data_IF_993451980764
#
_entry.id   IF_993451980764
#
_cell.length_a   1.000
_cell.length_b   1.000
_cell.length_c   1.000
_cell.angle_alpha   90.00
_cell.angle_beta   90.00
_cell.angle_gamma   90.00
#
_symmetry.space_group_name_H-M   'P 1'
#
loop_
_entity.id
_entity.type
_entity.pdbx_description
1 polymer ?
#
# COMPACT_ATOMS: atom_id res chain seq x y z
N UNK A 1 -12.88 -2.36 7.64
CA UNK A 1 -12.49 -1.89 6.22
C UNK A 1 -13.11 -0.83 5.67
N UNK A 2 -14.69 -0.64 5.76
CA UNK A 2 -15.38 -0.03 4.95
C UNK A 2 -14.95 1.90 5.18
N UNK A 3 -13.96 1.70 6.25
CA UNK A 3 -13.61 3.11 6.90
C UNK A 3 -12.57 3.73 6.40
N UNK A 4 -11.90 2.86 5.49
CA UNK A 4 -10.68 3.41 5.25
C UNK A 4 -11.03 4.53 3.87
N UNK A 5 -11.97 4.50 3.12
CA UNK A 5 -11.88 5.39 2.13
C UNK A 5 -12.05 5.02 0.85
N UNK A 6 -11.39 3.24 0.77
CA UNK A 6 -10.37 3.60 -0.46
C UNK A 6 -11.35 3.46 -1.28
N UNK A 7 -10.88 3.68 -2.92
CA UNK A 7 -11.98 3.50 -3.76
C UNK A 7 -11.55 2.10 -4.89
N UNK A 8 -10.00 1.75 -5.05
CA UNK A 8 -9.88 0.67 -5.60
C UNK A 8 -8.68 -0.05 -4.49
N UNK A 9 -8.79 -1.39 -5.50
CA UNK A 9 -8.12 -2.47 -4.84
C UNK A 9 -7.36 -3.25 -5.84
N UNK A 10 -5.93 -3.93 -5.91
CA UNK A 10 -5.54 -4.20 -4.39
C UNK A 10 -5.01 -2.74 -3.96
N UNK A 11 -4.85 -2.65 -2.48
CA UNK A 11 -4.43 -1.27 -1.65
C UNK A 11 -3.63 -1.91 -0.81
N UNK A 12 -2.53 -0.90 -0.30
CA UNK A 12 -1.45 -1.34 0.69
C UNK A 12 -1.83 0.28 1.37
N UNK A 13 -1.66 -0.42 2.76
CA UNK A 13 -2.29 0.97 3.88
C UNK A 13 -1.41 0.39 4.95
N UNK A 14 -0.74 1.90 5.66
CA UNK A 14 -0.03 1.87 6.67
C UNK A 14 -0.91 2.02 7.48
N UNK A 15 -1.48 1.76 8.77
CA UNK A 15 -2.44 2.03 9.83
C UNK A 15 -1.73 1.60 11.15
N UNK A 16 -1.74 2.84 11.51
CA UNK A 16 -0.88 2.85 13.08
C UNK A 16 -2.22 2.68 14.09
N UNK A 17 -2.09 2.42 15.32
CA UNK A 17 -2.74 1.86 16.03
C UNK A 17 -3.42 3.18 17.04
N UNK A 18 -3.07 4.16 16.76
CA UNK A 18 -3.67 5.56 16.78
C UNK A 18 -5.14 5.75 16.04
N UNK A 19 -5.11 5.17 14.88
CA UNK A 19 -6.29 4.95 13.73
C UNK A 19 -5.21 5.85 12.66
N UNK A 20 -4.29 6.36 12.95
CA UNK A 20 -3.99 7.11 11.60
C UNK A 20 -3.21 6.59 10.48
N UNK A 21 -3.50 6.48 9.26
CA UNK A 21 -3.09 6.28 7.56
C UNK A 21 -1.79 7.21 7.42
N UNK A 22 -0.74 6.80 7.86
CA UNK A 22 0.51 7.89 7.33
C UNK A 22 0.72 7.70 5.95
N UNK A 23 0.43 6.25 5.39
CA UNK A 23 1.05 5.88 3.62
C UNK A 23 0.40 5.20 3.43
N UNK A 24 -0.38 5.83 1.79
CA UNK A 24 -1.66 4.36 1.49
C UNK A 24 -1.27 4.26 0.07
N UNK A 25 -1.49 3.54 -1.07
CA UNK A 25 -1.18 3.32 -2.23
C UNK A 25 -2.51 2.46 -2.69
N UNK A 26 -3.58 2.68 -3.76
CA UNK A 26 -4.57 1.93 -4.19
C UNK A 26 -3.81 1.77 -5.86
N UNK A 27 -4.85 0.21 -6.17
CA UNK A 27 -4.25 -0.30 -7.59
C UNK A 27 -2.91 -0.87 -7.01
N UNK A 28 -2.43 -1.54 -7.58
CA UNK A 28 -0.78 -1.95 -8.08
C UNK A 28 0.02 -1.04 -8.66
N UNK A 29 0.85 -0.28 -7.84
CA UNK A 29 1.65 0.72 -8.44
C UNK A 29 3.19 0.72 -7.49
N UNK A 30 3.97 -0.33 -8.30
CA UNK A 30 5.01 -0.57 -7.44
C UNK A 30 6.17 0.52 -7.17
N UNK A 31 6.13 1.73 -7.22
CA UNK A 31 6.48 2.86 -6.59
C UNK A 31 5.94 3.39 -5.86
N UNK A 32 4.55 3.49 -5.96
CA UNK A 32 3.62 3.77 -4.73
C UNK A 32 3.86 3.11 -3.44
N UNK A 33 3.62 1.74 -3.69
CA UNK A 33 3.84 0.97 -3.01
C UNK A 33 5.09 0.73 -2.25
N UNK A 34 6.25 0.65 -3.04
CA UNK A 34 7.32 1.08 -2.70
C UNK A 34 7.69 2.53 -1.19
N UNK A 35 6.46 3.18 -1.58
CA UNK A 35 6.84 4.31 -0.97
C UNK A 35 6.01 3.54 0.02
N UNK A 36 5.34 3.28 0.70
CA UNK A 36 4.44 3.05 1.83
C UNK A 36 5.71 1.81 2.70
N UNK A 37 6.03 1.01 1.56
CA UNK A 37 7.01 -0.09 2.40
C UNK A 37 7.54 0.56 2.65
N UNK A 38 8.58 1.95 2.59
CA UNK A 38 9.50 2.71 3.02
C UNK A 38 9.53 3.08 4.16
N UNK A 39 7.69 4.27 4.30
CA UNK A 39 7.48 4.45 5.44
C UNK A 39 6.94 3.81 6.64
N UNK A 40 6.62 2.76 6.10
CA UNK A 40 6.51 1.34 7.26
C UNK A 40 7.82 0.85 7.95
N UNK A 41 8.81 1.03 6.99
CA UNK A 41 9.87 0.39 7.54
C UNK A 41 10.48 1.38 8.25
N UNK A 42 10.87 3.17 7.78
CA UNK A 42 11.23 3.78 8.61
C UNK A 42 10.57 4.11 9.94
N UNK A 43 9.70 3.70 9.91
CA UNK A 43 8.60 4.13 11.27
C UNK A 43 8.56 2.97 12.14
N UNK A 44 8.71 1.87 11.69
CA UNK A 44 9.01 0.83 12.66
C UNK A 44 10.18 -0.42 12.95
N UNK A 45 11.48 0.51 12.22
CA UNK A 45 13.01 0.07 12.60
C UNK A 45 12.62 -1.14 11.54
N UNK A 46 12.30 -1.46 10.82
CA UNK A 46 12.61 -2.87 9.95
C UNK A 46 13.29 -2.77 8.64
N UNK A 47 13.28 -3.99 8.18
CA UNK A 47 13.31 -4.26 6.84
C UNK A 47 12.82 -3.93 5.96
N UNK A 48 12.62 -3.18 4.62
CA UNK A 48 11.84 -3.09 3.23
C UNK A 48 11.53 -3.91 2.79
N UNK A 49 10.67 -4.29 2.09
CA UNK A 49 10.54 -5.48 0.93
C UNK A 49 11.00 -4.96 0.04
N UNK A 50 11.68 -5.49 -1.01
CA UNK A 50 12.24 -5.34 -2.44
C UNK A 50 10.71 -5.25 -3.30
N UNK A 51 10.41 -4.34 -3.83
CA UNK A 51 9.22 -3.90 -4.54
C UNK A 51 9.68 -2.91 -5.89
N UNK A 52 9.44 -3.27 -6.90
CA UNK A 52 8.89 -4.85 -7.04
C UNK A 52 10.12 -5.45 -7.41
N UNK A 53 9.97 -7.08 -6.94
CA UNK A 53 10.48 -8.30 -7.24
C UNK A 53 10.64 -8.81 -9.15
N UNK A 54 11.42 -9.37 -9.13
CA UNK A 54 11.24 -10.55 -10.66
C UNK A 54 9.94 -11.40 -10.00
N UNK A 55 9.58 -11.03 -11.21
CA UNK A 55 8.17 -11.91 -11.64
C UNK A 55 6.45 -11.40 -10.71
N UNK A 56 6.94 -9.70 -10.57
CA UNK A 56 5.40 -9.11 -10.24
C UNK A 56 5.15 -8.49 -11.64
N UNK A 57 3.47 -8.04 -11.51
CA UNK A 57 3.07 -7.80 -12.34
C UNK A 57 3.71 -6.30 -12.66
N UNK A 58 3.13 -5.95 -13.97
CA UNK A 58 2.93 -4.37 -14.71
C UNK A 58 1.86 -3.75 -13.97
N UNK A 59 1.78 -2.66 -13.57
CA UNK A 59 1.31 -1.77 -13.04
C UNK A 59 0.15 -1.73 -13.71
N UNK A 60 -1.29 -1.90 -12.52
CA UNK A 60 -2.74 -2.08 -13.05
C UNK A 60 -3.56 -1.23 -11.35
N UNK A 61 -4.46 -0.68 -12.08
CA UNK A 61 -5.68 -0.25 -11.45
C UNK A 61 -6.41 -1.12 -10.40
N UNK A 62 -6.88 -2.37 -11.24
CA UNK A 62 -7.36 -3.29 -10.19
C UNK A 62 -9.02 -3.17 -10.20
N UNK A 63 -9.79 -3.10 -9.16
CA UNK A 63 -11.62 -2.96 -8.97
C UNK A 63 -11.30 -2.33 -8.16
N UNK A 64 -13.04 -1.42 -8.29
CA UNK A 64 -13.68 -0.84 -7.39
C UNK A 64 -13.63 -1.54 -5.92
N UNK A 65 -13.51 -1.08 -5.16
CA UNK A 65 -13.23 -1.11 -3.63
C UNK A 65 -14.63 -1.15 -2.69
N UNK A 66 -15.57 -0.49 -3.34
CA UNK A 66 -16.98 -0.26 -2.78
C UNK A 66 -18.07 -0.81 -4.12
N UNK A 67 -18.14 -1.47 -3.59
CA UNK A 67 -20.06 -2.62 -4.13
C UNK A 67 -21.31 -2.51 -3.22
#
# INVERSE_FOLDING_TARGET
MKQLGLSELPAFVFLRGDGTVPASAEGWNPKEWRAVATTIAETVAWSKPLIPASGDPGAFKGTPALV
#
